data_IF_328792831844
#
_entry.id   IF_328792831844
#
_cell.length_a   1.000
_cell.length_b   1.000
_cell.length_c   1.000
_cell.angle_alpha   90.00
_cell.angle_beta   90.00
_cell.angle_gamma   90.00
#
_symmetry.space_group_name_H-M   'P 1'
#
loop_
_entity.id
_entity.type
_entity.pdbx_description
1 polymer ?
#
# COMPACT_ATOMS: atom_id res chain seq x y z
N UNK A 1 -12.58 6.56 7.86
CA UNK A 1 -11.09 5.59 8.01
C UNK A 1 -11.33 4.94 8.19
N UNK A 2 -10.63 3.34 7.00
CA UNK A 2 -10.84 2.09 7.58
C UNK A 2 -9.72 1.49 7.70
N UNK A 3 -9.37 0.59 8.23
CA UNK A 3 -7.91 -0.42 8.43
C UNK A 3 -8.13 -1.47 7.44
N UNK A 4 -7.37 -1.72 6.74
CA UNK A 4 -6.62 -2.71 5.99
C UNK A 4 -6.37 -4.09 6.64
N UNK A 5 -5.93 -5.21 6.01
CA UNK A 5 -5.17 -6.34 6.21
C UNK A 5 -4.47 -6.06 5.16
N UNK A 6 -3.35 -7.00 5.29
CA UNK A 6 -2.49 -7.34 4.22
C UNK A 6 -3.21 -8.18 2.59
N UNK A 7 -4.02 -8.85 2.48
CA UNK A 7 -4.52 -9.45 2.12
C UNK A 7 -5.43 -8.44 1.23
N UNK A 8 -6.36 -7.41 1.50
CA UNK A 8 -6.79 -6.51 0.97
C UNK A 8 -5.98 -5.96 0.26
N UNK A 9 -4.61 -5.41 1.50
CA UNK A 9 -3.70 -4.85 0.38
C UNK A 9 -3.08 -5.11 -1.09
N UNK A 10 -3.13 -6.48 -0.70
CA UNK A 10 -2.18 -7.04 -2.03
C UNK A 10 -3.54 -7.17 -3.50
N UNK A 11 -4.81 -7.19 -2.97
CA UNK A 11 -6.15 -7.07 -4.00
C UNK A 11 -5.97 -5.90 -4.64
N UNK A 12 -6.11 -4.58 -3.46
CA UNK A 12 -6.05 -2.92 -4.19
C UNK A 12 -4.59 -2.68 -4.90
N UNK A 13 -3.73 -3.39 -4.47
CA UNK A 13 -2.73 -2.75 -5.05
C UNK A 13 -1.89 -4.08 -6.63
N UNK A 14 -2.34 -4.90 -6.65
CA UNK A 14 -1.87 -6.13 -7.32
C UNK A 14 -0.92 -6.47 -7.07
N UNK A 15 0.32 -6.22 -5.96
CA UNK A 15 1.12 -6.41 -5.70
C UNK A 15 1.50 -7.54 -4.52
N UNK A 16 2.40 -8.65 -4.83
CA UNK A 16 2.89 -9.71 -3.93
C UNK A 16 2.89 -9.46 -2.81
N UNK A 17 2.88 -9.78 -1.75
CA UNK A 17 3.35 -10.13 -0.06
C UNK A 17 4.93 -9.60 -0.08
N UNK A 18 5.85 -9.95 -0.87
CA UNK A 18 7.46 -9.95 -0.76
C UNK A 18 7.55 -8.11 -1.45
N UNK A 19 6.70 -8.10 -2.42
CA UNK A 19 6.80 -6.51 -2.58
C UNK A 19 6.45 -5.47 -1.92
N UNK A 20 5.23 -5.67 -1.16
CA UNK A 20 4.73 -4.51 -0.30
C UNK A 20 5.97 -4.35 1.42
N UNK A 21 5.96 -5.55 1.63
CA UNK A 21 7.43 -5.40 2.67
C UNK A 21 8.52 -4.98 1.69
N UNK A 22 8.83 -5.10 0.47
CA UNK A 22 10.33 -4.74 0.02
C UNK A 22 9.87 -2.93 0.08
N UNK A 23 9.17 -2.66 -0.44
CA UNK A 23 8.55 -1.24 -0.65
C UNK A 23 8.57 -0.05 0.69
N UNK A 24 7.73 -1.35 1.61
CA UNK A 24 7.50 -0.42 2.91
C UNK A 24 9.53 0.13 3.82
N UNK A 25 10.50 -1.24 3.53
CA UNK A 25 11.45 -0.77 3.69
C UNK A 25 11.99 0.25 3.23
N UNK A 26 11.65 0.37 2.38
CA UNK A 26 12.38 1.91 0.94
C UNK A 26 11.94 2.92 1.60
N UNK A 27 10.90 2.72 2.57
CA UNK A 27 10.05 3.84 2.55
C UNK A 27 9.21 4.20 1.02
N UNK A 28 8.92 3.84 0.61
CA UNK A 28 8.34 3.87 -0.69
C UNK A 28 6.62 3.69 -0.74
N UNK A 29 6.25 3.05 0.38
CA UNK A 29 4.72 2.46 0.62
C UNK A 29 4.31 2.41 1.86
N UNK A 30 3.09 3.10 2.28
CA UNK A 30 2.40 3.34 3.48
C UNK A 30 2.96 2.87 4.46
N UNK A 31 3.63 2.75 5.59
CA UNK A 31 3.51 2.08 6.42
C UNK A 31 2.34 1.74 7.61
N UNK A 32 2.24 -0.04 7.70
CA UNK A 32 1.63 -0.76 8.50
C UNK A 32 1.60 -0.25 9.90
N UNK A 33 0.30 -0.36 10.48
CA UNK A 33 -0.56 -0.10 11.83
C UNK A 33 -0.49 -1.14 12.14
N UNK A 34 0.53 -1.08 13.67
CA UNK A 34 0.51 -2.15 14.45
C UNK A 34 -0.80 -2.18 15.55
N UNK A 35 -1.20 -3.22 15.56
CA UNK A 35 -2.74 -3.51 16.29
C UNK A 35 -2.46 -4.08 17.29
N UNK A 36 -1.03 -4.26 17.93
CA UNK A 36 -1.01 -4.98 19.02
C UNK A 36 -0.31 -6.57 18.44
N UNK A 37 -0.48 -7.54 19.53
CA UNK A 37 0.09 -8.86 19.39
C UNK A 37 0.10 -9.37 17.50
N UNK A 38 1.30 -9.34 17.33
CA UNK A 38 1.58 -9.33 15.76
C UNK A 38 0.47 -9.53 14.64
N UNK A 39 -0.76 -8.50 15.29
CA UNK A 39 -1.15 -7.99 13.94
C UNK A 39 -1.26 -5.82 13.69
N UNK A 40 -1.15 -6.49 12.58
CA UNK A 40 -1.14 -5.22 11.65
C UNK A 40 -2.15 -4.80 10.46
N UNK A 41 -2.22 -3.48 10.34
CA UNK A 41 -2.95 -3.41 8.93
C UNK A 41 -3.03 -1.82 7.99
N UNK A 42 -3.36 -1.62 7.36
CA UNK A 42 -2.60 -0.12 6.87
C UNK A 42 -3.92 0.22 6.86
N UNK A 43 -3.72 1.48 6.30
CA UNK A 43 -5.15 2.84 6.40
C UNK A 43 -5.19 2.37 4.97
N UNK A 44 -6.73 2.96 4.85
CA UNK A 44 -7.07 2.01 3.40
C UNK A 44 -7.00 3.40 2.22
N UNK A 45 -7.09 4.33 3.19
CA UNK A 45 -6.68 5.87 2.61
C UNK A 45 -5.93 6.34 1.71
N UNK A 46 -4.61 5.53 3.13
CA UNK A 46 -3.15 5.70 2.52
C UNK A 46 -2.53 4.47 1.71
N UNK A 47 -2.99 3.55 1.69
CA UNK A 47 -3.11 2.81 0.08
C UNK A 47 -3.87 3.20 -1.09
N UNK A 48 -5.04 3.84 -0.47
CA UNK A 48 -5.99 4.22 -2.21
C UNK A 48 -4.49 5.36 -2.71
N UNK A 49 -4.21 6.59 -2.05
CA UNK A 49 -3.84 7.51 -2.74
C UNK A 49 -2.75 6.77 -2.78
N UNK A 50 -2.03 6.12 -2.55
CA UNK A 50 -0.85 5.32 -3.01
C UNK A 50 -0.89 4.83 -4.64
N UNK A 51 -1.82 4.02 -4.47
CA UNK A 51 -2.35 3.69 -6.38
C UNK A 51 -2.82 4.71 -7.10
N UNK A 52 -3.34 5.70 -6.39
CA UNK A 52 -4.03 6.84 -7.21
C UNK A 52 -2.73 7.75 -7.87
N UNK A 53 -1.38 7.61 -7.13
CA UNK A 53 -0.12 8.47 -7.51
C UNK A 53 0.87 7.76 -8.70
N UNK A 54 0.74 6.52 -8.33
CA UNK A 54 1.03 5.47 -9.55
C UNK A 54 0.24 5.77 -10.86
N UNK A 55 -1.06 6.18 -10.69
CA UNK A 55 -1.58 6.41 -12.24
C UNK A 55 -0.90 7.08 -12.34
N UNK A 56 -1.68 8.40 -11.31
CA UNK A 56 -0.53 9.41 -11.79
C UNK A 56 0.63 9.76 -12.75
N UNK A 57 1.30 8.82 -12.17
CA UNK A 57 2.73 8.73 -12.74
C UNK A 57 3.03 8.35 -14.28
N UNK A 58 1.55 7.39 -14.65
CA UNK A 58 1.66 6.72 -15.52
C UNK A 58 1.06 7.82 -16.70
N UNK A 59 0.02 8.71 -16.06
CA UNK A 59 -0.47 9.67 -16.74
C UNK A 59 -0.04 10.85 -17.45
N UNK A 60 0.92 10.79 -16.45
CA UNK A 60 2.25 12.41 -16.74
C UNK A 60 3.03 12.16 -18.01
N UNK A 61 3.10 10.50 -18.40
CA UNK A 61 4.60 10.14 -19.44
C UNK A 61 3.57 10.59 -20.88
N UNK A 62 3.69 11.20 -21.64
CA UNK A 62 3.43 11.79 -22.58
C UNK A 62 3.93 10.83 -24.05
N UNK A 63 3.47 10.29 -24.37
CA UNK A 63 3.77 9.29 -25.37
C UNK A 63 3.85 10.25 -26.81
#
# INVERSE_FOLDING_TARGET
MRLIKLKEVMTLTSLARSTIYKYMSEGQFPKAVSLGCRSVAWVEEEVTDWVLERIGERDKVEL
#
